data_IF_310636243189
#
_entry.id   IF_310636243189
#
_cell.length_a   1.000
_cell.length_b   1.000
_cell.length_c   1.000
_cell.angle_alpha   90.00
_cell.angle_beta   90.00
_cell.angle_gamma   90.00
#
_symmetry.space_group_name_H-M   'P 1'
#
loop_
_entity.id
_entity.type
_entity.pdbx_description
1 polymer ?
#
# COMPACT_ATOMS: atom_id res chain seq x y z
N UNK A 1 -37.75 41.07 -23.94
CA UNK A 1 -36.27 41.19 -23.78
C UNK A 1 -36.15 40.53 -22.33
N UNK A 2 -37.10 39.63 -21.97
CA UNK A 2 -36.65 39.24 -20.19
C UNK A 2 -36.50 37.68 -20.51
N UNK A 3 -36.21 36.96 -20.81
CA UNK A 3 -36.03 35.48 -21.17
C UNK A 3 -34.67 34.83 -21.77
N UNK A 4 -34.04 35.69 -22.39
CA UNK A 4 -32.44 35.35 -23.10
C UNK A 4 -31.50 35.40 -21.89
N UNK A 5 -31.66 36.22 -20.82
CA UNK A 5 -30.50 35.95 -19.52
C UNK A 5 -30.64 34.61 -18.98
N UNK A 6 -31.70 33.87 -18.96
CA UNK A 6 -31.89 32.88 -18.18
C UNK A 6 -30.87 31.58 -18.72
N UNK A 7 -30.99 31.42 -19.85
CA UNK A 7 -30.80 30.48 -20.97
C UNK A 7 -29.39 30.53 -20.82
N UNK A 8 -28.53 31.71 -20.17
CA UNK A 8 -26.97 31.46 -20.52
C UNK A 8 -26.08 30.86 -19.45
N UNK A 9 -26.77 31.09 -17.88
CA UNK A 9 -26.33 30.63 -16.75
C UNK A 9 -26.48 29.01 -16.47
N UNK A 10 -26.96 28.28 -17.76
CA UNK A 10 -26.76 26.68 -17.18
C UNK A 10 -26.04 25.97 -17.96
N UNK A 11 -25.16 26.63 -19.09
CA UNK A 11 -24.24 26.21 -20.03
C UNK A 11 -22.85 26.05 -19.73
N UNK A 12 -22.36 26.96 -18.49
CA UNK A 12 -21.12 27.61 -18.09
C UNK A 12 -20.57 26.53 -16.78
N UNK A 13 -21.76 25.74 -16.07
CA UNK A 13 -21.71 24.17 -15.19
C UNK A 13 -21.00 23.34 -15.62
N UNK A 14 -21.47 23.04 -16.97
CA UNK A 14 -21.01 21.43 -17.22
C UNK A 14 -19.84 21.46 -18.29
N UNK A 15 -18.98 22.55 -18.46
CA UNK A 15 -17.51 22.73 -19.35
C UNK A 15 -16.75 22.17 -18.05
N UNK A 16 -16.95 21.71 -16.80
CA UNK A 16 -15.68 22.58 -15.71
C UNK A 16 -15.35 20.98 -15.34
N UNK A 17 -15.94 19.87 -16.02
CA UNK A 17 -15.77 18.37 -15.65
C UNK A 17 -15.10 17.37 -16.87
N UNK A 18 -14.63 18.25 -18.00
CA UNK A 18 -13.83 16.93 -18.76
C UNK A 18 -12.50 17.85 -18.65
N UNK A 19 -11.97 18.47 -18.17
CA UNK A 19 -10.57 18.54 -18.15
C UNK A 19 -9.63 18.09 -16.74
N UNK A 20 -10.26 17.58 -16.15
CA UNK A 20 -9.32 16.76 -15.26
C UNK A 20 -8.73 15.54 -15.83
N UNK A 21 -9.18 14.76 -16.79
CA UNK A 21 -8.68 13.43 -17.72
C UNK A 21 -7.21 13.66 -17.59
N UNK A 22 -7.05 14.55 -18.77
CA UNK A 22 -5.70 15.20 -19.26
C UNK A 22 -4.42 15.48 -18.71
N UNK A 23 -4.85 16.30 -17.71
CA UNK A 23 -3.70 16.61 -16.62
C UNK A 23 -3.52 15.95 -16.17
N UNK A 24 -4.51 14.64 -15.57
CA UNK A 24 -3.58 13.37 -14.95
C UNK A 24 -2.22 12.98 -15.91
N UNK A 25 -2.42 12.64 -16.75
CA UNK A 25 -1.14 11.88 -17.53
C UNK A 25 -0.22 12.54 -18.21
N UNK A 26 -0.18 14.04 -18.21
CA UNK A 26 1.20 14.62 -18.40
C UNK A 26 1.55 15.55 -16.98
N UNK A 27 1.40 15.07 -16.11
CA UNK A 27 1.76 16.05 -14.91
C UNK A 27 2.72 14.98 -14.62
N UNK A 28 4.03 15.92 -13.96
CA UNK A 28 5.10 15.27 -13.29
C UNK A 28 4.57 14.83 -11.83
N UNK A 29 5.56 13.89 -11.61
CA UNK A 29 5.66 13.30 -10.25
C UNK A 29 5.27 13.72 -8.57
N UNK A 30 5.80 15.12 -8.88
CA UNK A 30 5.17 16.15 -8.12
C UNK A 30 4.08 16.66 -8.07
N UNK A 31 3.42 16.28 -9.36
CA UNK A 31 1.89 17.49 -9.30
C UNK A 31 1.05 16.24 -9.04
N UNK A 32 1.70 14.67 -9.43
CA UNK A 32 0.76 13.64 -8.88
C UNK A 32 0.35 13.92 -7.47
N UNK A 33 1.04 14.12 -6.80
CA UNK A 33 0.75 14.23 -4.87
C UNK A 33 0.21 15.42 -5.15
N UNK A 34 -0.17 16.01 -5.30
CA UNK A 34 -0.73 17.47 -5.33
C UNK A 34 -2.24 17.58 -5.61
N UNK A 35 -2.29 16.53 -6.31
CA UNK A 35 -3.62 16.69 -7.34
C UNK A 35 -5.09 15.32 -6.48
N UNK A 36 -4.26 14.49 -5.76
CA UNK A 36 -4.39 13.21 -5.31
C UNK A 36 -5.08 13.47 -4.11
N UNK A 37 -6.93 14.39 -3.87
CA UNK A 37 -7.14 14.22 -2.95
C UNK A 37 -8.08 12.85 -2.53
N UNK A 38 -8.20 11.50 -2.93
CA UNK A 38 -9.11 10.95 -2.97
C UNK A 38 -8.41 9.93 -2.66
N UNK A 39 -8.76 8.80 -1.55
CA UNK A 39 -9.00 7.61 -1.56
C UNK A 39 -8.02 6.59 -0.67
N UNK A 40 -8.27 6.64 0.65
CA UNK A 40 -7.41 5.30 1.59
C UNK A 40 -8.08 3.96 0.45
N UNK A 41 -9.20 3.64 -0.26
CA UNK A 41 -9.63 2.69 -1.37
C UNK A 41 -8.96 2.24 -1.93
N UNK A 42 -8.30 2.83 -2.52
CA UNK A 42 -7.40 2.24 -3.63
C UNK A 42 -5.86 1.63 -2.96
N UNK A 43 -5.01 2.47 -2.06
CA UNK A 43 -4.36 1.15 -1.08
C UNK A 43 -4.90 0.18 -0.60
N UNK A 44 -5.86 0.33 -0.40
CA UNK A 44 -6.80 -0.99 0.52
C UNK A 44 -7.09 -1.71 -0.73
N UNK A 45 -7.86 -1.68 -1.96
CA UNK A 45 -8.04 -2.30 -2.80
C UNK A 45 -6.25 -2.93 -3.09
N UNK A 46 -5.06 -2.26 -3.13
CA UNK A 46 -4.08 -2.73 -3.91
C UNK A 46 -3.55 -4.05 -2.74
N UNK A 47 -3.94 -3.70 -1.78
CA UNK A 47 -3.57 -4.89 -0.10
C UNK A 47 -3.85 -5.95 -0.20
N UNK A 48 -5.59 -5.59 -0.22
CA UNK A 48 -6.51 -6.54 0.63
C UNK A 48 -7.05 -7.49 -1.09
N UNK A 49 -6.79 -6.44 -2.37
CA UNK A 49 -7.44 -7.07 -3.83
C UNK A 49 -8.52 -6.64 -4.24
N UNK A 50 -8.71 -6.60 -5.36
CA UNK A 50 -10.47 -6.49 -5.52
C UNK A 50 -11.16 -6.90 -5.17
N UNK A 51 -11.97 -7.67 -4.31
CA UNK A 51 -12.68 -7.59 -3.89
C UNK A 51 -12.65 -7.59 -2.04
N UNK A 52 -12.20 -6.33 -2.17
CA UNK A 52 -12.93 -5.71 -1.16
C UNK A 52 -14.44 -5.29 -1.43
N UNK A 53 -15.30 -6.16 -0.85
CA UNK A 53 -16.40 -6.17 0.16
C UNK A 53 -16.62 -4.87 1.18
N UNK A 54 -17.94 -4.23 1.15
CA UNK A 54 -17.89 -2.85 2.17
C UNK A 54 -18.03 -3.21 3.37
N UNK A 55 -16.96 -4.29 4.15
CA UNK A 55 -16.87 -4.69 5.76
C UNK A 55 -16.45 -3.64 6.37
N UNK A 56 -16.26 -3.74 7.59
CA UNK A 56 -15.88 -2.86 7.91
C UNK A 56 -14.18 -2.52 8.29
N UNK A 57 -13.65 -2.17 7.16
CA UNK A 57 -12.18 -1.84 7.44
C UNK A 57 -11.37 -0.39 7.91
N UNK A 58 -12.51 0.15 8.49
CA UNK A 58 -12.27 1.47 9.28
C UNK A 58 -11.07 1.47 10.60
N UNK A 59 -10.75 0.10 10.70
CA UNK A 59 -9.24 0.33 11.69
C UNK A 59 -7.96 0.55 10.67
N UNK A 60 -8.49 0.03 9.07
CA UNK A 60 -7.20 -0.22 7.93
C UNK A 60 -7.13 1.06 7.40
N UNK A 61 -7.88 2.15 7.22
CA UNK A 61 -8.57 3.62 6.97
C UNK A 61 -7.77 4.64 8.08
N UNK A 62 -8.04 3.64 9.16
CA UNK A 62 -6.91 4.66 10.70
C UNK A 62 -5.23 4.34 10.14
N UNK A 63 -4.87 3.10 9.68
CA UNK A 63 -3.67 2.63 9.72
C UNK A 63 -3.10 3.54 8.57
N UNK A 64 -3.92 3.73 7.34
CA UNK A 64 -3.09 4.12 6.29
C UNK A 64 -3.50 5.76 6.20
N UNK A 65 -4.45 6.30 7.03
CA UNK A 65 -4.40 7.71 7.64
C UNK A 65 -4.72 8.53 6.19
N UNK A 66 -4.72 9.81 6.56
CA UNK A 66 -5.75 10.92 5.98
C UNK A 66 -4.73 11.13 4.57
N UNK A 67 -5.30 11.81 3.81
CA UNK A 67 -4.31 12.19 2.75
C UNK A 67 -3.85 13.52 2.73
N UNK A 68 -2.70 13.87 2.41
CA UNK A 68 -1.80 15.57 2.82
C UNK A 68 -2.22 16.43 1.11
N UNK A 69 -2.64 16.87 0.89
CA UNK A 69 -2.79 17.51 -0.37
C UNK A 69 -2.17 18.73 -0.91
N UNK A 70 -1.63 19.43 -1.85
CA UNK A 70 -1.13 20.49 -1.99
C UNK A 70 0.43 20.02 -2.00
N UNK A 71 1.36 21.53 -1.67
CA UNK A 71 2.62 21.46 -1.64
C UNK A 71 3.00 20.59 -0.64
N UNK A 72 2.70 20.29 0.72
CA UNK A 72 2.92 19.23 1.65
C UNK A 72 2.61 17.90 1.02
N UNK A 73 1.69 17.39 0.14
CA UNK A 73 1.47 16.20 -0.46
C UNK A 73 2.76 16.06 -1.69
N UNK A 74 3.19 16.80 -2.44
CA UNK A 74 3.99 16.79 -3.15
C UNK A 74 5.36 16.48 -2.58
N UNK A 75 5.98 16.94 -1.38
CA UNK A 75 6.93 16.93 -0.60
C UNK A 75 6.64 15.14 0.05
N UNK A 76 5.60 14.57 0.20
CA UNK A 76 5.34 13.39 0.74
C UNK A 76 5.87 12.30 -0.58
N UNK A 77 4.95 12.81 -1.22
CA UNK A 77 5.42 12.10 -2.79
C UNK A 77 6.88 12.04 -3.12
N UNK A 78 7.44 12.87 -3.03
CA UNK A 78 8.64 13.01 -3.06
C UNK A 78 9.86 11.79 -2.70
N UNK A 79 9.00 11.80 -1.50
CA UNK A 79 10.28 10.64 0.01
C UNK A 79 9.61 9.67 -0.73
N UNK A 80 8.30 9.56 -1.04
CA UNK A 80 7.69 7.79 -1.00
C UNK A 80 8.30 7.63 -2.35
N UNK A 81 8.24 8.14 -3.29
CA UNK A 81 8.92 7.87 -4.45
C UNK A 81 10.72 7.51 -4.25
N UNK A 82 11.12 8.56 -3.77
CA UNK A 82 12.77 7.69 -3.36
C UNK A 82 12.80 6.46 -2.68
N UNK A 83 12.05 5.95 -1.83
CA UNK A 83 11.49 4.82 -0.27
C UNK A 83 11.40 3.73 -1.80
N UNK A 84 10.00 4.28 -2.91
CA UNK A 84 9.66 2.75 -3.39
C UNK A 84 10.67 2.57 -4.60
N UNK A 85 11.68 3.65 -5.11
CA UNK A 85 12.74 3.51 -6.00
C UNK A 85 13.42 2.84 -5.58
N UNK A 86 14.17 2.78 -4.10
CA UNK A 86 15.44 2.17 -3.53
C UNK A 86 14.98 0.67 -2.89
N UNK A 87 13.66 0.20 -2.62
CA UNK A 87 13.19 -1.26 -2.49
C UNK A 87 13.27 -1.99 -3.92
N UNK A 88 12.80 -1.15 -5.45
CA UNK A 88 12.66 -1.83 -6.46
C UNK A 88 14.41 -1.78 -6.82
N UNK A 89 15.15 -1.02 -6.54
CA UNK A 89 16.67 -1.02 -6.53
C UNK A 89 17.33 -2.71 -5.59
N UNK A 90 17.20 -2.63 -4.43
CA UNK A 90 18.04 -3.22 -3.71
C UNK A 90 16.98 -4.79 -3.46
N UNK A 91 15.69 -4.76 -3.56
CA UNK A 91 14.63 -5.96 -3.62
C UNK A 91 14.30 -6.63 -4.85
N UNK A 92 15.25 -7.17 -5.72
CA UNK A 92 14.84 -7.78 -6.81
C UNK A 92 13.92 -9.57 -6.70
N UNK A 93 12.92 -8.84 -7.47
CA UNK A 93 11.85 -10.16 -7.47
C UNK A 93 10.21 -9.38 -7.03
N UNK A 94 10.70 -8.66 -5.67
CA UNK A 94 9.38 -8.06 -5.02
C UNK A 94 8.45 -7.03 -6.20
N UNK A 95 7.47 -6.98 -6.18
CA UNK A 95 6.30 -6.11 -7.23
C UNK A 95 6.03 -5.00 -5.71
N UNK A 96 6.45 -3.82 -6.38
CA UNK A 96 6.72 -2.73 -5.81
C UNK A 96 5.62 -1.89 -6.81
N UNK A 97 4.45 -1.26 -6.31
CA UNK A 97 3.35 -0.61 -6.71
C UNK A 97 3.18 1.33 -5.70
N UNK A 98 3.59 2.19 -6.44
CA UNK A 98 3.02 3.04 -5.75
C UNK A 98 1.51 3.40 -6.05
N UNK A 99 1.02 3.69 -4.57
CA UNK A 99 -0.44 3.84 -4.94
C UNK A 99 -1.02 4.42 -3.44
N UNK A 100 -1.51 6.11 -4.20
CA UNK A 100 -1.69 6.99 -3.46
C UNK A 100 -0.50 8.24 -2.96
N UNK A 101 -0.52 8.14 -1.24
CA UNK A 101 0.52 8.61 -0.90
C UNK A 101 1.56 7.33 -0.08
N UNK A 102 0.85 6.14 -0.53
CA UNK A 102 1.55 4.60 0.01
C UNK A 102 2.51 4.17 -0.96
N UNK A 103 2.98 2.96 -0.35
CA UNK A 103 3.88 1.85 -1.15
C UNK A 103 3.04 0.28 -1.03
N UNK A 104 2.97 -0.16 -1.79
CA UNK A 104 2.73 -1.72 -1.47
C UNK A 104 3.98 -2.17 -2.43
N UNK A 105 4.22 -3.15 -1.02
CA UNK A 105 5.22 -4.42 -2.03
C UNK A 105 4.72 -5.82 -1.32
N UNK A 106 4.32 -6.45 -2.43
CA UNK A 106 4.17 -7.99 -2.39
C UNK A 106 5.53 -8.52 -2.66
N UNK A 107 5.45 -9.63 -1.86
CA UNK A 107 6.07 -11.06 -1.84
C UNK A 107 5.14 -12.23 -2.09
N UNK A 108 5.08 -12.74 -2.96
CA UNK A 108 4.90 -14.35 -3.66
C UNK A 108 5.27 -15.07 -3.24
N UNK A 109 5.06 -16.38 -3.81
CA UNK A 109 6.02 -17.37 -3.54
C UNK A 109 7.27 -17.39 -4.42
N UNK A 110 7.39 -16.67 -5.88
CA UNK A 110 8.34 -16.38 -6.28
C UNK A 110 9.28 -14.84 -6.28
N UNK A 111 8.95 -14.49 -5.37
CA UNK A 111 9.92 -12.83 -4.93
C UNK A 111 10.38 -12.90 -3.80
N UNK A 112 10.91 -14.16 -3.58
CA UNK A 112 11.92 -15.00 -2.57
C UNK A 112 11.46 -14.44 -1.08
N UNK A 113 10.61 -13.42 -0.65
CA UNK A 113 9.98 -13.97 0.43
C UNK A 113 8.75 -15.42 0.59
N UNK A 114 9.71 -16.21 1.15
CA UNK A 114 9.01 -17.72 0.93
C UNK A 114 9.07 -18.32 2.28
N UNK A 115 7.93 -19.11 2.49
CA UNK A 115 7.77 -20.10 3.71
C UNK A 115 8.15 -21.36 3.11
N UNK A 116 8.58 -21.79 4.04
CA UNK A 116 8.14 -23.90 3.87
C UNK A 116 6.74 -24.46 3.36
N UNK A 117 6.53 -25.14 3.04
CA UNK A 117 4.81 -25.74 3.08
C UNK A 117 4.65 -26.03 3.87
N UNK A 118 2.89 -25.05 4.35
CA UNK A 118 2.62 -25.17 5.89
C UNK A 118 3.21 -24.70 6.77
N UNK A 119 4.10 -24.06 6.40
CA UNK A 119 5.31 -23.47 7.55
C UNK A 119 4.65 -21.97 7.39
N UNK A 120 5.34 -21.35 8.69
CA UNK A 120 5.57 -19.86 9.19
C UNK A 120 7.09 -19.36 9.36
N UNK A 121 7.94 -20.66 9.35
CA UNK A 121 9.58 -20.23 9.35
C UNK A 121 10.24 -19.30 8.40
N UNK A 122 10.73 -18.51 8.44
CA UNK A 122 11.24 -17.64 7.47
C UNK A 122 12.64 -18.55 6.92
N UNK A 123 12.68 -18.62 5.34
CA UNK A 123 14.10 -18.98 4.89
C UNK A 123 15.14 -18.34 5.06
N UNK A 124 16.44 -18.75 4.49
CA UNK A 124 17.65 -18.04 4.74
C UNK A 124 17.35 -16.70 3.77
N UNK A 125 16.86 -17.00 2.65
CA UNK A 125 16.51 -16.26 1.20
C UNK A 125 15.62 -15.05 2.21
N UNK A 126 14.54 -15.47 2.43
CA UNK A 126 13.88 -14.95 2.36
C UNK A 126 14.39 -13.64 4.00
N UNK A 127 15.12 -13.93 4.95
CA UNK A 127 15.88 -13.19 5.86
C UNK A 127 16.69 -12.28 5.41
N UNK A 128 17.23 -12.81 3.92
CA UNK A 128 18.42 -11.96 3.56
C UNK A 128 17.93 -10.60 2.77
N UNK A 129 16.29 -10.82 2.31
CA UNK A 129 15.63 -9.56 1.22
C UNK A 129 15.01 -8.76 2.64
N UNK A 130 15.13 -9.60 3.35
CA UNK A 130 14.11 -9.03 4.75
C UNK A 130 15.16 -7.84 5.52
N UNK A 131 16.57 -8.75 5.79
CA UNK A 131 17.71 -7.55 5.86
C UNK A 131 17.97 -6.20 5.20
N UNK A 132 17.56 -6.20 3.71
CA UNK A 132 18.10 -5.37 3.03
C UNK A 132 16.45 -4.33 3.17
N UNK A 133 15.29 -4.67 3.46
CA UNK A 133 13.87 -3.89 3.40
C UNK A 133 14.42 -3.21 5.27
N UNK A 134 15.19 -3.76 6.48
CA UNK A 134 15.24 -3.26 7.60
C UNK A 134 15.97 -2.19 7.28
N UNK A 135 17.17 -2.03 6.34
CA UNK A 135 17.88 -1.38 5.98
C UNK A 135 16.93 -0.23 5.81
N UNK A 136 16.34 0.18 4.98
CA UNK A 136 15.56 0.58 3.99
C UNK A 136 14.55 1.29 5.08
N UNK A 137 13.73 0.70 6.12
CA UNK A 137 13.09 1.05 6.88
C UNK A 137 13.79 1.97 7.54
N UNK A 138 14.66 1.65 8.33
CA UNK A 138 15.47 2.63 8.77
C UNK A 138 16.09 4.03 8.21
N UNK A 139 16.51 4.09 7.03
CA UNK A 139 16.40 5.06 6.62
C UNK A 139 15.15 6.31 6.23
N UNK A 140 14.20 5.35 6.41
CA UNK A 140 12.74 5.76 6.21
C UNK A 140 11.97 5.94 7.05
N UNK A 141 12.70 6.69 8.62
CA UNK A 141 12.03 6.03 9.92
C UNK A 141 10.58 6.89 10.38
N UNK A 142 10.28 7.94 9.22
CA UNK A 142 8.59 8.87 9.32
C UNK A 142 7.68 8.25 8.69
N UNK A 143 7.51 6.71 8.26
CA UNK A 143 6.69 5.63 7.86
C UNK A 143 6.18 4.58 8.54
N UNK A 144 4.88 4.46 8.85
CA UNK A 144 4.25 3.14 9.58
C UNK A 144 4.25 2.09 8.05
N UNK A 145 3.91 0.84 8.89
CA UNK A 145 4.05 -0.28 8.13
C UNK A 145 2.57 -1.15 8.55
N UNK A 146 1.85 -1.30 7.56
CA UNK A 146 0.94 -2.46 7.45
C UNK A 146 1.30 -3.97 6.79
N UNK A 147 1.80 -5.01 7.27
CA UNK A 147 2.20 -6.37 7.06
C UNK A 147 0.52 -7.46 7.30
N UNK A 148 0.31 -7.61 6.18
CA UNK A 148 -0.93 -8.48 6.05
C UNK A 148 -0.48 -9.70 4.90
N UNK A 149 -0.60 -10.97 5.67
CA UNK A 149 -0.62 -12.08 5.56
C UNK A 149 -1.52 -13.04 4.86
N UNK A 150 -1.68 -13.23 3.45
CA UNK A 150 -2.44 -14.29 2.68
C UNK A 150 -2.54 -15.50 2.27
N UNK A 151 -3.00 -16.70 2.08
CA UNK A 151 -3.04 -17.91 1.53
C UNK A 151 -3.61 -18.26 0.39
N UNK A 152 -3.55 -19.30 -0.59
CA UNK A 152 -4.53 -19.90 -1.60
C UNK A 152 -6.15 -20.26 -0.42
N UNK A 153 -6.56 -20.67 -1.69
CA UNK A 153 -8.05 -21.82 -1.15
C UNK A 153 -7.25 -23.17 -0.87
N UNK A 154 -6.10 -23.43 -1.28
CA UNK A 154 -6.09 -25.30 -0.16
C UNK A 154 -5.90 -25.19 1.43
N UNK A 155 -7.27 -26.06 1.63
CA UNK A 155 -7.25 -26.43 3.21
C UNK A 155 -8.25 -25.84 3.37
N UNK A 156 -8.30 -26.24 4.96
CA UNK A 156 -9.57 -25.22 5.70
C UNK A 156 -9.48 -23.71 5.90
N UNK A 157 -10.69 -22.70 5.87
CA UNK A 157 -10.65 -21.71 6.12
C UNK A 157 -9.86 -21.82 7.18
N UNK A 158 -9.94 -22.02 8.45
CA UNK A 158 -9.68 -22.35 9.66
C UNK A 158 -8.10 -22.17 9.71
N UNK A 159 -7.55 -23.30 8.99
CA UNK A 159 -5.85 -23.88 8.62
C UNK A 159 -5.32 -22.24 8.01
N UNK A 160 -6.16 -21.82 6.90
CA UNK A 160 -5.20 -21.18 6.14
C UNK A 160 -5.44 -19.52 6.78
N UNK A 161 -6.69 -19.24 7.73
CA UNK A 161 -6.33 -18.38 8.57
C UNK A 161 -5.30 -17.83 9.59
N UNK A 162 -5.13 -19.45 10.40
CA UNK A 162 -4.05 -19.74 11.16
C UNK A 162 -2.99 -19.11 10.48
N UNK A 163 -2.85 -20.15 9.53
CA UNK A 163 -1.38 -19.64 8.56
C UNK A 163 -0.82 -18.66 8.28
N UNK A 164 -1.76 -17.59 7.83
CA UNK A 164 -1.94 -16.23 7.40
C UNK A 164 -1.14 -15.48 8.23
N UNK A 165 -1.78 -15.55 9.72
CA UNK A 165 -1.30 -15.12 10.62
C UNK A 165 -0.42 -14.90 11.29
N UNK A 166 0.05 -16.42 11.05
CA UNK A 166 1.64 -16.76 11.68
C UNK A 166 2.58 -16.35 11.05
N UNK A 167 2.65 -16.12 9.52
CA UNK A 167 3.42 -15.90 8.35
C UNK A 167 3.87 -14.21 8.55
N UNK A 168 2.21 -13.34 8.63
CA UNK A 168 2.41 -11.99 8.80
C UNK A 168 2.90 -11.69 10.63
N UNK A 169 2.83 -12.48 11.37
CA UNK A 169 4.12 -12.16 12.48
C UNK A 169 4.85 -13.04 12.61
N UNK A 170 5.90 -13.65 11.70
CA UNK A 170 6.77 -13.74 11.61
C UNK A 170 7.75 -12.67 10.72
N UNK A 171 6.96 -12.10 10.05
CA UNK A 171 7.50 -11.08 9.17
C UNK A 171 8.10 -9.87 9.97
N UNK A 172 7.00 -9.32 10.91
CA UNK A 172 6.75 -8.26 11.75
C UNK A 172 7.61 -8.44 12.75
N UNK A 173 7.45 -9.40 13.32
CA UNK A 173 9.14 -10.13 14.45
C UNK A 173 10.30 -10.09 13.74
N UNK A 174 10.20 -10.61 13.04
CA UNK A 174 11.32 -10.14 12.16
C UNK A 174 11.99 -8.73 12.36
N UNK A 175 11.11 -7.58 11.55
CA UNK A 175 11.83 -6.33 11.78
C UNK A 175 12.06 -6.07 12.72
N UNK A 176 11.31 -6.27 14.06
CA UNK A 176 11.20 -5.44 15.46
C UNK A 176 12.48 -5.87 16.05
N UNK A 177 13.01 -7.13 15.98
CA UNK A 177 13.60 -7.96 16.44
C UNK A 177 15.06 -7.55 15.57
N UNK A 178 15.15 -6.72 14.89
CA UNK A 178 16.07 -6.35 13.88
C UNK A 178 16.33 -4.50 14.29
N UNK A 179 15.63 -4.33 15.02
CA UNK A 179 15.31 -3.18 16.01
C UNK A 179 15.00 -2.17 15.02
N UNK A 180 13.42 -2.18 14.29
CA UNK A 180 12.51 -1.28 14.13
C UNK A 180 11.60 -1.40 15.30
N UNK A 181 11.37 0.19 15.88
CA UNK A 181 10.02 0.63 16.58
C UNK A 181 8.89 -0.22 16.50
N UNK A 182 8.66 -0.96 17.11
CA UNK A 182 7.28 -1.74 17.10
C UNK A 182 5.80 -1.15 17.16
N UNK A 183 5.87 0.20 16.91
CA UNK A 183 4.85 1.14 17.50
C UNK A 183 4.46 1.29 15.96
N UNK A 184 5.62 1.42 15.14
CA UNK A 184 5.36 1.40 13.26
C UNK A 184 4.83 0.48 12.47
N UNK A 185 4.53 -0.97 13.60
CA UNK A 185 3.62 -2.34 12.63
C UNK A 185 2.50 -2.29 13.07
N UNK A 186 1.51 -2.35 12.08
CA UNK A 186 0.65 -2.74 12.29
C UNK A 186 0.70 -4.09 11.07
N UNK A 187 0.03 -5.32 12.35
CA UNK A 187 -0.16 -6.99 11.42
C UNK A 187 -1.80 -7.20 11.38
N UNK A 188 -2.11 -7.74 9.98
CA UNK A 188 -3.06 -8.27 9.91
C UNK A 188 -3.35 -9.66 8.85
N UNK A 189 -3.95 -10.14 8.99
CA UNK A 189 -4.14 -11.76 8.20
C UNK A 189 -5.95 -12.29 7.64
N UNK A 190 -5.58 -12.18 6.55
CA UNK A 190 -7.02 -12.24 5.85
C UNK A 190 -7.17 -14.07 5.53
N UNK A 191 -6.10 -14.90 5.79
CA UNK A 191 -6.34 -16.68 4.52
C UNK A 191 -6.76 -16.22 3.73
N UNK A 192 -7.56 -17.07 2.99
CA UNK A 192 -7.82 -17.49 1.65
C UNK A 192 -9.06 -16.15 1.34
N UNK A 193 -9.78 -15.52 2.24
CA UNK A 193 -10.55 -14.53 1.79
C UNK A 193 -10.26 -13.40 0.83
N UNK A 194 -9.41 -13.01 0.48
CA UNK A 194 -9.25 -11.74 0.12
C UNK A 194 -8.27 -12.26 -1.07
N UNK A 195 -8.72 -13.03 -2.10
CA UNK A 195 -7.52 -13.45 -3.78
C UNK A 195 -7.41 -12.53 -4.14
N UNK A 196 -6.13 -12.00 -4.77
CA UNK A 196 -5.81 -11.44 -5.69
C UNK A 196 -6.05 -11.83 -7.31
N UNK A 197 -5.63 -13.13 -7.05
CA UNK A 197 -5.77 -14.35 -8.29
C UNK A 197 -6.46 -15.22 -8.25
N UNK A 198 -6.78 -15.67 -9.41
CA UNK A 198 -7.85 -16.72 -9.58
C UNK A 198 -7.25 -17.84 -8.92
N UNK A 199 -8.37 -18.83 -7.98
CA UNK A 199 -7.39 -19.78 -7.09
C UNK A 199 -7.60 -21.53 -7.47
N UNK A 200 -8.42 -21.11 -9.02
CA UNK A 200 -8.52 -22.24 -9.77
C UNK A 200 -7.55 -22.67 -10.45
N UNK A 201 -7.08 -22.06 -10.67
CA UNK A 201 -5.18 -22.43 -11.35
C UNK A 201 -3.95 -22.31 -10.22
N UNK A 202 -3.22 -23.24 -11.04
CA UNK A 202 -2.11 -23.19 -10.08
C UNK A 202 -1.08 -21.50 -9.83
N UNK A 203 -1.17 -21.15 -10.77
CA UNK A 203 -0.53 -19.48 -10.92
C UNK A 203 -0.84 -19.09 -10.37
N UNK A 204 -2.27 -18.59 -10.05
CA UNK A 204 -3.27 -18.10 -9.52
C UNK A 204 -2.75 -18.24 -7.75
N UNK A 205 -2.96 -19.87 -7.47
CA UNK A 205 -2.67 -20.10 -6.04
C UNK A 205 -0.83 -19.57 -5.30
N UNK A 206 -0.56 -19.84 -6.48
CA UNK A 206 1.33 -19.20 -6.01
C UNK A 206 0.93 -17.99 -5.47
N UNK A 207 0.54 -16.82 -6.37
CA UNK A 207 0.55 -15.63 -6.14
C UNK A 207 -0.55 -15.04 -5.19
N UNK A 208 -1.38 -15.82 -4.64
CA UNK A 208 -2.51 -15.82 -3.36
C UNK A 208 -1.44 -16.40 -2.33
N UNK A 209 -0.53 -16.96 -2.61
CA UNK A 209 0.13 -17.51 -1.09
C UNK A 209 1.28 -15.98 -1.10
N UNK A 210 1.14 -14.80 -0.37
CA UNK A 210 1.61 -13.20 -0.55
C UNK A 210 1.14 -13.45 0.72
N UNK A 211 2.46 -12.13 1.17
CA UNK A 211 2.62 -11.15 2.34
C UNK A 211 2.86 -10.01 1.34
N UNK A 212 1.78 -8.85 2.04
CA UNK A 212 1.95 -7.63 1.39
C UNK A 212 1.95 -6.64 2.53
N UNK A 213 3.23 -5.54 2.12
CA UNK A 213 3.82 -5.06 3.08
C UNK A 213 3.09 -3.50 1.97
N UNK A 214 2.75 -2.69 2.96
CA UNK A 214 1.97 -1.59 2.92
C UNK A 214 3.05 -0.82 3.63
N UNK A 215 3.45 0.53 3.18
CA UNK A 215 4.34 1.40 3.73
C UNK A 215 3.48 3.03 3.43
N UNK A 216 3.30 3.32 4.39
CA UNK A 216 2.48 4.98 4.52
C UNK A 216 3.28 5.87 5.64
N UNK A 217 3.00 7.23 5.16
CA UNK A 217 3.19 8.26 5.90
C UNK A 217 2.71 8.50 7.08
N UNK A 218 3.68 8.23 8.44
CA UNK A 218 3.21 8.96 9.95
C UNK A 218 2.75 10.42 9.37
N UNK A 219 2.30 10.74 11.25
CA UNK A 219 1.63 12.37 11.31
C UNK A 219 3.04 13.23 11.52
N UNK A 220 4.31 12.43 11.80
CA UNK A 220 5.72 13.14 11.96
C UNK A 220 5.77 13.97 10.01
N UNK A 221 6.09 12.74 9.24
CA UNK A 221 6.41 13.17 8.26
C UNK A 221 5.16 13.78 7.32
N UNK A 222 4.21 13.89 7.89
CA UNK A 222 3.07 14.88 7.50
C UNK A 222 3.44 16.17 7.94
N UNK A 223 3.46 16.25 9.29
CA UNK A 223 3.70 18.13 10.23
C UNK A 223 4.97 18.33 9.35
N UNK A 224 5.80 18.00 9.32
CA UNK A 224 7.03 18.19 8.44
C UNK A 224 6.61 18.45 7.16
N UNK A 225 6.25 18.24 6.72
CA UNK A 225 5.84 18.33 4.93
C UNK A 225 4.51 19.64 5.05
N UNK A 226 3.93 19.43 5.79
CA UNK A 226 3.17 20.81 6.24
C UNK A 226 4.03 22.03 6.70
N UNK A 227 4.72 22.29 7.21
CA UNK A 227 5.89 23.08 8.28
C UNK A 227 6.63 23.56 7.11
N UNK A 228 7.27 22.52 5.86
CA UNK A 228 8.33 22.99 4.90
C UNK A 228 7.32 23.40 3.43
N UNK A 229 5.90 23.31 3.85
CA UNK A 229 5.16 23.80 2.54
C UNK A 229 4.60 25.30 3.36
N UNK A 230 4.89 25.65 3.95
CA UNK A 230 4.59 26.68 4.64
C UNK A 230 3.23 26.86 4.81
N UNK A 231 2.49 26.07 5.56
CA UNK A 231 0.60 25.21 5.95
C UNK A 231 1.14 25.41 7.17
#
# INVERSE_FOLDING_TARGET
MRNILKRIGILSLAASFLISCEAYNNSNKAQRGAVIGVASGALLGAILGNNVGSGDNSELGAVLGGVVGGAAGAIIGNQMDNQAKKIEEEIPGAEVKRVDEGIVVTFDENSGVTFATGKADLTTEAKGLLDKFVKILKEYPDTNVLVVGHTDSTGSDTFNMTLSEKRANSVTRYFTTNGLSASRFTTKWYGETQPAYDNSTPEGRSKNRRVNIAIVPNEKMKEQAKQQAGQ
#
